data_IF_890836068067
#
_entry.id   IF_890836068067
#
_cell.length_a   1.000
_cell.length_b   1.000
_cell.length_c   1.000
_cell.angle_alpha   90.00
_cell.angle_beta   90.00
_cell.angle_gamma   90.00
#
_symmetry.space_group_name_H-M   'P 1'
#
loop_
_entity.id
_entity.type
_entity.pdbx_description
1 polymer ?
#
# COMPACT_ATOMS: atom_id res chain seq x y z
N UNK A 1 12.27 -53.87 0.28
CA UNK A 1 12.10 -53.59 -1.58
C UNK A 1 12.24 -52.64 -2.30
N UNK A 2 13.51 -52.37 -2.96
CA UNK A 2 14.46 -51.15 -3.55
C UNK A 2 13.44 -50.50 -4.13
N UNK A 3 12.86 -49.25 -3.60
CA UNK A 3 12.01 -48.07 -4.55
C UNK A 3 12.53 -48.32 -5.85
N UNK A 4 12.32 -48.73 -6.91
CA UNK A 4 11.94 -48.05 -8.22
C UNK A 4 12.46 -47.16 -8.58
N UNK A 5 13.64 -46.15 -9.17
CA UNK A 5 13.73 -45.19 -9.73
C UNK A 5 12.29 -44.10 -10.41
N UNK A 6 11.72 -45.34 -10.78
CA UNK A 6 10.26 -44.73 -11.83
C UNK A 6 9.46 -44.57 -10.59
N UNK A 7 9.17 -45.15 -9.52
CA UNK A 7 8.20 -44.41 -8.63
C UNK A 7 8.97 -43.23 -8.05
N UNK A 8 9.62 -42.67 -7.99
CA UNK A 8 10.19 -41.64 -7.22
C UNK A 8 9.73 -40.36 -8.41
N UNK A 9 9.80 -40.82 -9.41
CA UNK A 9 9.82 -40.14 -10.49
C UNK A 9 7.93 -39.37 -10.48
N UNK A 10 7.40 -40.56 -10.69
CA UNK A 10 5.88 -40.31 -10.09
C UNK A 10 5.52 -39.60 -9.08
N UNK A 11 6.04 -39.63 -7.98
CA UNK A 11 5.80 -39.17 -6.49
C UNK A 11 6.18 -37.44 -6.26
N UNK A 12 7.43 -37.13 -7.36
CA UNK A 12 8.04 -35.47 -7.32
C UNK A 12 7.38 -34.95 -8.56
N UNK A 13 6.40 -35.87 -9.76
CA UNK A 13 5.81 -35.03 -10.47
C UNK A 13 4.52 -34.62 -10.06
N UNK A 14 3.75 -35.12 -8.98
CA UNK A 14 2.37 -34.82 -8.40
C UNK A 14 2.67 -33.87 -7.05
N UNK A 15 3.92 -33.72 -6.90
CA UNK A 15 4.26 -32.25 -5.73
C UNK A 15 4.85 -31.09 -6.61
N UNK A 16 4.77 -31.25 -7.86
CA UNK A 16 5.34 -30.08 -8.75
C UNK A 16 4.33 -29.88 -10.21
N UNK A 17 3.40 -30.60 -9.67
CA UNK A 17 1.99 -29.98 -10.68
C UNK A 17 1.87 -28.34 -9.96
N UNK A 18 1.56 -27.75 -10.99
CA UNK A 18 1.46 -26.03 -10.17
C UNK A 18 0.23 -25.84 -9.82
N UNK A 19 0.16 -26.56 -8.42
CA UNK A 19 -0.25 -25.54 -7.14
C UNK A 19 -0.81 -24.30 -7.63
N UNK A 20 -2.06 -24.05 -8.73
CA UNK A 20 -2.43 -22.81 -8.78
C UNK A 20 -2.07 -22.06 -6.94
N UNK A 21 -1.32 -21.15 -6.89
CA UNK A 21 -1.30 -21.04 -5.66
C UNK A 21 -2.65 -19.80 -5.65
N UNK A 22 -3.78 -20.41 -5.12
CA UNK A 22 -4.41 -19.67 -3.92
C UNK A 22 -4.21 -19.09 -2.68
N UNK A 23 -3.07 -18.49 -2.82
CA UNK A 23 -2.56 -17.20 -2.12
C UNK A 23 -4.19 -16.75 -1.88
N UNK A 24 -4.20 -16.27 -0.66
CA UNK A 24 -5.46 -15.40 -0.13
C UNK A 24 -5.00 -14.20 -0.38
N UNK A 25 -5.70 -13.63 -2.13
CA UNK A 25 -5.74 -12.34 -2.51
C UNK A 25 -5.29 -11.46 -1.30
N UNK A 26 -4.26 -10.39 -1.75
CA UNK A 26 -3.71 -9.56 -1.37
C UNK A 26 -5.21 -8.51 -1.69
N UNK A 27 -6.54 -8.98 -1.33
CA UNK A 27 -7.62 -8.13 -1.62
C UNK A 27 -7.63 -7.10 -0.34
N UNK A 28 -6.85 -7.30 0.06
CA UNK A 28 -6.45 -5.79 1.07
C UNK A 28 -5.28 -4.69 0.44
N UNK A 29 -4.80 -5.09 -0.68
CA UNK A 29 -5.32 -4.10 -1.43
C UNK A 29 -6.45 -3.83 -2.01
N UNK A 30 -7.46 -2.95 -1.72
CA UNK A 30 -8.82 -2.80 -2.22
C UNK A 30 -8.66 -2.33 -3.44
N UNK A 31 -8.92 -3.03 -4.39
CA UNK A 31 -8.71 -2.26 -6.11
C UNK A 31 -8.86 -1.21 -6.44
N UNK A 32 -7.49 -0.42 -6.40
CA UNK A 32 -7.65 1.31 -6.42
C UNK A 32 -7.87 1.15 -8.40
N UNK A 33 -9.21 1.97 -8.39
CA UNK A 33 -9.28 2.08 -10.04
C UNK A 33 -7.99 2.82 -10.67
N UNK A 34 -8.14 2.13 -11.98
CA UNK A 34 -7.10 2.93 -12.24
C UNK A 34 -6.87 3.97 -12.30
N UNK A 35 -7.98 4.98 -12.41
CA UNK A 35 -8.29 6.28 -12.56
C UNK A 35 -8.08 7.04 -11.28
N UNK A 36 -7.63 6.44 -10.18
CA UNK A 36 -7.66 6.72 -8.45
C UNK A 36 -6.17 6.33 -8.69
N UNK A 37 -5.30 5.25 -9.41
CA UNK A 37 -3.86 5.07 -9.19
C UNK A 37 -3.64 6.28 -10.09
N UNK A 38 -3.98 6.85 -11.55
CA UNK A 38 -3.40 7.46 -12.25
C UNK A 38 -3.10 8.59 -11.47
N UNK A 39 -4.52 9.21 -10.83
CA UNK A 39 -4.23 10.60 -9.95
C UNK A 39 -3.77 10.74 -9.37
N UNK A 40 -3.31 9.51 -8.10
CA UNK A 40 -2.20 9.28 -6.92
C UNK A 40 -0.79 9.63 -7.82
N UNK A 41 -0.75 8.77 -8.93
CA UNK A 41 0.61 9.26 -9.59
C UNK A 41 0.72 10.73 -9.90
N UNK A 42 0.15 11.32 -10.15
CA UNK A 42 0.02 13.00 -10.45
C UNK A 42 0.57 13.55 -9.60
N UNK A 43 -0.34 13.16 -8.17
CA UNK A 43 -0.18 13.86 -6.79
C UNK A 43 1.26 13.47 -6.80
N UNK A 44 1.78 12.32 -6.39
CA UNK A 44 3.51 11.86 -6.04
C UNK A 44 4.21 12.69 -7.10
N UNK A 45 4.02 12.62 -8.43
CA UNK A 45 5.24 13.21 -9.57
C UNK A 45 5.19 14.82 -8.81
N UNK A 46 3.74 15.62 -8.69
CA UNK A 46 4.38 17.15 -8.19
C UNK A 46 4.77 17.08 -7.10
N UNK A 47 4.91 16.08 -5.97
CA UNK A 47 5.85 16.43 -5.01
C UNK A 47 7.22 16.02 -5.09
N UNK A 48 7.46 15.17 -6.05
CA UNK A 48 8.84 15.07 -6.28
C UNK A 48 9.36 16.01 -6.95
N UNK A 49 8.60 16.39 -7.69
CA UNK A 49 9.48 17.90 -8.77
C UNK A 49 9.23 18.86 -8.32
N UNK A 50 8.47 19.50 -7.38
CA UNK A 50 8.22 20.63 -6.76
C UNK A 50 8.65 20.75 -5.39
N UNK A 51 8.25 19.96 -4.95
CA UNK A 51 8.58 20.14 -3.21
C UNK A 51 9.34 19.24 -2.65
N UNK A 52 10.75 19.08 -3.03
CA UNK A 52 12.10 18.13 -2.79
C UNK A 52 12.36 19.43 -1.43
N UNK A 53 12.30 20.67 -1.52
CA UNK A 53 13.32 21.34 -0.50
C UNK A 53 12.35 21.55 0.62
N UNK A 54 11.27 21.35 0.75
CA UNK A 54 10.27 21.25 2.04
C UNK A 54 10.28 20.51 3.10
N UNK A 55 10.75 20.94 4.20
CA UNK A 55 10.93 20.17 5.28
C UNK A 55 9.81 19.46 6.11
N UNK A 56 9.60 18.38 6.31
CA UNK A 56 9.16 17.40 7.00
C UNK A 56 7.99 16.82 6.19
N UNK A 57 8.00 16.95 4.45
CA UNK A 57 6.99 16.19 4.10
C UNK A 57 6.55 14.60 4.62
N UNK A 58 5.49 14.39 4.23
CA UNK A 58 4.58 13.20 4.83
C UNK A 58 4.44 13.03 6.42
N UNK A 59 5.15 13.76 7.11
CA UNK A 59 5.90 14.26 8.95
C UNK A 59 4.64 14.74 9.38
N UNK A 60 4.30 16.30 8.60
CA UNK A 60 3.77 16.95 8.99
C UNK A 60 2.48 16.92 8.35
N UNK A 61 1.67 17.41 8.95
CA UNK A 61 -0.04 17.08 8.77
C UNK A 61 -0.65 18.90 7.93
N UNK A 62 -0.40 18.67 6.79
CA UNK A 62 -1.38 20.20 6.41
C UNK A 62 -2.72 21.11 6.56
N UNK A 63 -2.88 21.79 6.17
CA UNK A 63 -4.02 22.37 6.71
C UNK A 63 -5.23 21.53 6.30
N UNK A 64 -6.10 21.30 7.59
CA UNK A 64 -7.52 20.05 7.26
C UNK A 64 -8.33 20.86 5.99
N UNK A 65 -8.31 22.09 5.57
CA UNK A 65 -9.48 22.68 4.79
C UNK A 65 -8.97 22.55 3.48
N UNK A 66 -7.53 22.48 3.19
CA UNK A 66 -6.70 22.58 2.03
C UNK A 66 -6.95 20.79 1.97
N UNK A 67 -6.80 20.10 2.80
CA UNK A 67 -6.69 18.46 2.28
C UNK A 67 -7.95 18.12 2.23
N UNK A 68 -8.92 18.40 2.82
CA UNK A 68 -10.79 18.34 2.54
C UNK A 68 -10.96 18.66 1.18
N UNK A 69 -10.71 19.79 0.72
CA UNK A 69 -10.79 20.40 -0.37
C UNK A 69 -10.16 19.68 -1.74
N UNK A 70 -8.50 19.27 -1.65
CA UNK A 70 -8.19 18.10 -2.50
C UNK A 70 -8.70 16.93 -2.90
N UNK A 71 -9.24 16.65 -1.31
CA UNK A 71 -9.62 15.59 -1.21
C UNK A 71 -10.84 15.38 -1.98
N UNK A 72 -11.86 16.24 -2.04
CA UNK A 72 -12.86 16.70 -2.78
C UNK A 72 -12.68 16.47 -4.00
N UNK A 73 -11.81 17.24 -4.57
CA UNK A 73 -11.51 17.56 -6.17
C UNK A 73 -10.57 15.85 -6.86
N UNK A 74 -10.24 15.30 -5.52
CA UNK A 74 -9.62 13.72 -6.20
C UNK A 74 -10.76 12.95 -6.25
N UNK A 75 -11.36 12.88 -5.64
CA UNK A 75 -13.04 12.21 -5.36
C UNK A 75 -13.64 12.25 -6.41
N UNK A 76 -13.60 13.89 -7.07
CA UNK A 76 -14.29 14.09 -8.00
C UNK A 76 -13.79 13.65 -9.72
N UNK A 77 -13.04 14.15 -9.46
CA UNK A 77 -11.85 13.32 -10.83
C UNK A 77 -11.61 11.59 -10.61
N UNK A 78 -11.99 11.16 -9.91
CA UNK A 78 -12.40 9.27 -9.86
C UNK A 78 -13.51 9.08 -11.03
N UNK A 79 -14.29 10.12 -10.66
CA UNK A 79 -16.06 9.69 -11.72
C UNK A 79 -15.98 10.43 -13.00
N UNK A 80 -14.55 11.06 -13.15
CA UNK A 80 -14.49 11.74 -14.58
C UNK A 80 -13.30 11.35 -15.21
N UNK A 81 -13.22 10.37 -16.40
CA UNK A 81 -12.55 9.46 -17.23
C UNK A 81 -11.20 10.14 -17.50
N UNK A 82 -11.27 11.60 -17.91
CA UNK A 82 -10.53 12.68 -18.41
C UNK A 82 -9.59 13.11 -17.69
N UNK A 83 -9.86 13.28 -16.29
CA UNK A 83 -9.50 14.86 -15.29
C UNK A 83 -8.35 14.67 -15.23
N UNK A 84 -7.54 15.51 -15.25
CA UNK A 84 -6.27 16.13 -14.25
C UNK A 84 -6.25 17.31 -13.56
N UNK A 85 -4.88 17.21 -12.39
CA UNK A 85 -5.00 18.08 -11.91
C UNK A 85 -4.18 19.36 -12.16
N UNK A 86 -5.01 20.58 -12.56
CA UNK A 86 -4.74 21.57 -13.41
C UNK A 86 -3.78 22.70 -12.78
N UNK A 87 -4.27 22.78 -11.13
CA UNK A 87 -3.68 23.59 -10.23
C UNK A 87 -3.26 23.10 -8.73
N UNK A 88 -2.23 22.46 -8.87
CA UNK A 88 -1.54 21.60 -7.38
C UNK A 88 -0.76 22.72 -7.14
N UNK A 89 -0.35 23.89 -7.14
CA UNK A 89 0.28 25.21 -6.64
C UNK A 89 -0.25 25.49 -5.59
N UNK A 90 -1.81 25.65 -5.79
CA UNK A 90 -2.37 26.80 -5.03
C UNK A 90 -2.41 25.64 -3.86
N UNK A 91 -1.96 24.75 -3.06
CA UNK A 91 -1.98 23.52 -2.26
C UNK A 91 -0.73 23.80 -1.58
N UNK A 92 -0.32 23.68 0.03
CA UNK A 92 0.63 23.82 0.70
C UNK A 92 1.06 22.57 -0.24
N UNK A 93 2.63 21.97 -0.01
CA UNK A 93 3.04 20.97 0.03
C UNK A 93 2.86 19.70 1.34
N UNK A 94 2.30 19.88 2.25
CA UNK A 94 1.87 19.54 3.54
C UNK A 94 0.63 18.90 3.12
N UNK A 95 -0.94 19.79 2.71
CA UNK A 95 -1.48 19.45 2.29
C UNK A 95 -2.10 18.46 0.81
N UNK A 96 -0.78 18.68 0.12
CA UNK A 96 -1.05 17.31 -0.72
C UNK A 96 -0.75 16.07 -0.27
N UNK A 97 0.49 16.15 0.63
CA UNK A 97 1.10 14.68 1.44
C UNK A 97 -0.01 14.22 2.06
N UNK A 98 -0.55 15.15 2.82
CA UNK A 98 -1.83 14.54 3.90
C UNK A 98 -2.94 14.11 2.45
N UNK A 99 -3.32 14.87 2.14
CA UNK A 99 -3.99 13.99 0.90
C UNK A 99 -3.84 12.25 0.33
N UNK A 100 -2.76 12.66 0.17
CA UNK A 100 -1.74 10.96 -0.28
C UNK A 100 -2.33 10.14 0.45
N UNK A 101 -1.78 10.84 2.18
CA UNK A 101 -2.01 9.62 3.14
C UNK A 101 -3.24 9.49 3.18
N UNK A 102 -4.61 10.51 3.01
CA UNK A 102 -5.51 10.27 3.17
C UNK A 102 -6.66 9.11 2.58
N UNK A 103 -5.85 8.83 1.07
CA UNK A 103 -6.35 8.09 -0.05
C UNK A 103 -5.92 6.74 0.00
N UNK A 104 -4.83 6.75 0.48
CA UNK A 104 -3.94 5.42 0.40
C UNK A 104 -4.61 4.84 1.49
N UNK A 105 -5.38 3.70 0.93
CA UNK A 105 -5.58 2.75 1.84
C UNK A 105 -4.32 2.18 3.21
N UNK A 106 -4.58 2.46 4.03
CA UNK A 106 -3.64 2.65 5.76
C UNK A 106 -3.74 0.49 5.29
N UNK A 107 -2.53 -0.41 4.99
CA UNK A 107 -2.52 -1.57 5.42
C UNK A 107 -3.20 -1.69 6.42
N UNK A 108 -3.93 -2.55 7.03
CA UNK A 108 -4.43 -3.35 7.80
C UNK A 108 -3.94 -3.24 8.96
N UNK A 109 -3.19 -2.24 10.06
CA UNK A 109 -1.99 -2.35 11.23
C UNK A 109 -2.31 -3.59 12.06
N UNK A 110 -1.48 -4.77 10.82
CA UNK A 110 -1.13 -6.20 11.76
C UNK A 110 0.10 -6.61 11.44
N UNK A 111 0.75 -5.42 11.67
CA UNK A 111 2.05 -5.61 12.07
C UNK A 111 1.98 -5.35 13.55
N UNK A 112 1.33 -6.10 14.67
CA UNK A 112 1.47 -6.15 15.61
C UNK A 112 2.86 -7.32 15.78
N UNK A 113 3.67 -6.58 15.67
CA UNK A 113 5.12 -7.82 15.98
C UNK A 113 4.77 -8.21 17.65
N UNK A 114 4.38 -9.50 17.08
CA UNK A 114 4.33 -10.49 18.61
C UNK A 114 5.66 -10.23 19.12
N UNK A 115 5.01 -9.38 20.80
CA UNK A 115 6.02 -9.20 21.59
C UNK A 115 6.73 -10.87 22.32
N UNK A 116 8.30 -11.06 22.20
CA UNK A 116 8.20 -12.16 22.58
C UNK A 116 8.12 -11.91 23.77
N UNK A 117 7.35 -13.03 23.68
CA UNK A 117 6.38 -13.60 25.30
C UNK A 117 7.86 -13.88 26.47
N UNK A 118 8.28 -13.52 27.13
CA UNK A 118 9.40 -13.20 28.05
C UNK A 118 9.02 -14.38 28.62
N UNK A 119 9.31 -15.95 28.48
CA UNK A 119 9.42 -17.32 29.46
C UNK A 119 9.75 -16.74 30.99
N UNK A 120 9.45 -16.83 31.72
CA UNK A 120 9.77 -16.33 33.01
C UNK A 120 10.70 -17.98 33.48
N UNK A 121 12.03 -17.76 33.49
CA UNK A 121 13.25 -18.43 34.16
C UNK A 121 13.07 -18.82 35.62
N UNK A 122 12.57 -20.19 35.59
CA UNK A 122 12.07 -20.35 37.03
C UNK A 122 13.15 -20.43 37.95
N UNK A 123 14.20 -20.02 38.44
CA UNK A 123 15.11 -20.63 39.22
C UNK A 123 14.85 -21.40 40.32
N UNK A 124 14.23 -22.57 40.15
CA UNK A 124 14.30 -23.21 41.31
C UNK A 124 15.11 -24.74 41.20
N UNK A 125 16.58 -24.45 41.38
CA UNK A 125 17.06 -25.61 42.38
C UNK A 125 18.54 -25.18 42.95
#
# INVERSE_FOLDING_TARGET
MPVTWQQAVRTTSALLAPRRPTSPSNDALAKISEQAARLLTDLVAFVDMHCGNVAHLYRTDGNSSEVEELYLVFHRHLTTSSATFVNLHVFSPHAITSTIKKVVPHPPTRLSMRAPVAVPINPGL
#
